data_IF_015677318382
#
_entry.id   IF_015677318382
#
_cell.length_a   1.000
_cell.length_b   1.000
_cell.length_c   1.000
_cell.angle_alpha   90.00
_cell.angle_beta   90.00
_cell.angle_gamma   90.00
#
_symmetry.space_group_name_H-M   'P 1'
#
loop_
_entity.id
_entity.type
_entity.pdbx_description
1 polymer ?
#
# COMPACT_ATOMS: atom_id res chain seq x y z
N UNK A 1 -12.55 -15.43 42.85
CA UNK A 1 -12.10 -14.09 42.10
C UNK A 1 -11.02 -14.48 41.67
N UNK A 2 -11.79 -14.48 39.86
CA UNK A 2 -10.73 -14.72 38.47
C UNK A 2 -9.91 -13.56 38.14
N UNK A 3 -9.03 -13.77 38.04
CA UNK A 3 -8.32 -14.26 36.53
C UNK A 3 -7.53 -15.22 36.10
N UNK A 4 -7.73 -16.51 35.38
CA UNK A 4 -6.88 -17.34 34.93
C UNK A 4 -7.04 -17.13 33.86
N UNK A 5 -5.28 -17.01 33.03
CA UNK A 5 -4.95 -17.78 32.18
C UNK A 5 -3.88 -17.21 31.27
N UNK A 6 -2.17 -18.36 32.01
CA UNK A 6 -1.23 -18.80 31.01
C UNK A 6 -2.05 -19.32 30.08
N UNK A 7 -1.97 -19.34 28.82
CA UNK A 7 -0.93 -20.63 27.83
C UNK A 7 -1.03 -20.35 26.61
N UNK A 8 0.51 -20.56 26.10
CA UNK A 8 0.83 -20.95 24.83
C UNK A 8 0.48 -20.34 23.34
N UNK A 9 1.94 -19.87 23.11
CA UNK A 9 3.03 -20.16 21.65
C UNK A 9 1.53 -21.13 20.86
N UNK A 10 1.15 -20.40 19.81
CA UNK A 10 0.73 -21.34 18.48
C UNK A 10 1.74 -20.61 17.16
N UNK A 11 1.54 -21.58 16.32
CA UNK A 11 2.90 -21.82 16.07
C UNK A 11 2.91 -20.91 14.26
N UNK A 12 3.85 -20.80 13.60
CA UNK A 12 4.20 -20.95 11.98
C UNK A 12 4.35 -19.48 11.80
N UNK A 13 5.73 -19.23 11.81
CA UNK A 13 6.93 -18.29 11.19
C UNK A 13 6.67 -18.85 9.95
N UNK A 14 5.49 -19.54 9.01
CA UNK A 14 5.94 -19.53 7.79
C UNK A 14 6.43 -18.40 6.98
N UNK A 15 6.77 -18.54 6.60
CA UNK A 15 7.85 -17.42 5.33
C UNK A 15 6.80 -17.12 4.15
N UNK A 16 5.47 -17.22 4.54
CA UNK A 16 4.77 -16.54 3.20
C UNK A 16 5.42 -15.08 3.21
N UNK A 17 5.35 -14.56 1.66
CA UNK A 17 5.65 -12.85 1.64
C UNK A 17 4.92 -11.86 2.89
N UNK A 18 5.79 -12.09 3.84
CA UNK A 18 5.35 -10.87 4.80
C UNK A 18 4.35 -10.21 4.64
N UNK A 19 3.08 -10.59 4.66
CA UNK A 19 2.04 -9.56 4.54
C UNK A 19 2.35 -8.49 5.16
N UNK A 20 2.55 -6.95 5.26
CA UNK A 20 2.53 -6.11 5.16
C UNK A 20 1.28 -4.69 6.37
N UNK A 21 1.44 -5.14 7.65
CA UNK A 21 0.56 -4.96 8.56
C UNK A 21 0.36 -3.26 9.13
N UNK A 22 0.08 -2.46 9.22
CA UNK A 22 -0.25 -0.91 9.94
C UNK A 22 -1.81 -0.87 10.55
N UNK A 23 -1.24 -0.73 11.57
CA UNK A 23 -2.56 -0.50 12.39
C UNK A 23 -2.62 1.25 13.32
N UNK A 24 -3.27 2.09 12.44
CA UNK A 24 -3.36 3.70 13.45
C UNK A 24 -4.53 3.92 13.71
N UNK A 25 -4.96 4.81 14.94
CA UNK A 25 -6.39 5.24 15.51
C UNK A 25 -6.33 6.70 14.69
N UNK A 26 -7.23 7.31 14.10
CA UNK A 26 -7.56 8.18 13.58
C UNK A 26 -8.37 9.24 14.61
N UNK A 27 -8.33 10.24 14.80
CA UNK A 27 -9.15 11.26 15.80
C UNK A 27 -9.57 11.92 14.39
N UNK A 28 -10.61 11.07 13.84
CA UNK A 28 -11.70 11.56 13.01
C UNK A 28 -12.91 10.39 12.21
N UNK A 29 -13.96 10.72 12.67
CA UNK A 29 -15.37 9.66 12.49
C UNK A 29 -15.07 8.89 10.86
N UNK A 30 -15.06 7.53 10.91
CA UNK A 30 -15.43 6.49 9.59
C UNK A 30 -15.25 7.12 8.22
N UNK A 31 -16.75 7.95 7.98
CA UNK A 31 -17.21 8.48 7.28
C UNK A 31 -16.30 9.31 6.53
N UNK A 32 -15.45 10.89 7.37
CA UNK A 32 -14.47 11.41 7.08
C UNK A 32 -13.17 10.49 6.40
N UNK A 33 -12.59 9.58 7.28
CA UNK A 33 -12.01 8.53 6.64
C UNK A 33 -12.05 7.79 5.60
N UNK A 34 -13.07 7.61 5.09
CA UNK A 34 -13.57 6.69 4.33
C UNK A 34 -13.59 7.22 3.04
N UNK A 35 -13.84 9.05 2.88
CA UNK A 35 -14.00 10.00 2.26
C UNK A 35 -12.62 10.41 1.67
N UNK A 36 -11.59 10.37 2.28
CA UNK A 36 -10.20 10.44 2.18
C UNK A 36 -9.38 9.33 1.37
N UNK A 37 -9.65 8.02 1.79
CA UNK A 37 -9.65 6.97 0.79
C UNK A 37 -10.13 7.09 -0.37
N UNK A 38 -11.03 7.22 -0.46
CA UNK A 38 -12.58 7.12 -1.80
C UNK A 38 -12.35 8.02 -2.88
N UNK A 39 -12.19 9.58 -2.79
CA UNK A 39 -12.44 10.48 -3.43
C UNK A 39 -10.54 10.93 -4.11
N UNK A 40 -10.84 10.81 -5.02
CA UNK A 40 -9.63 10.68 -6.31
C UNK A 40 -8.71 12.04 -5.85
N UNK A 41 -9.21 13.05 -5.67
CA UNK A 41 -8.63 13.90 -5.44
C UNK A 41 -7.89 14.22 -3.61
N UNK A 42 -8.56 13.59 -2.54
CA UNK A 42 -8.13 13.27 -1.80
C UNK A 42 -6.68 12.25 -1.55
N UNK A 43 -6.55 11.21 -2.21
CA UNK A 43 -6.17 10.26 -2.12
C UNK A 43 -4.60 10.27 -3.40
N UNK A 44 -4.96 11.34 -4.34
CA UNK A 44 -3.50 12.18 -4.98
C UNK A 44 -3.27 13.16 -3.95
N UNK A 45 -4.18 13.93 -3.37
CA UNK A 45 -3.38 15.03 -2.52
C UNK A 45 -2.44 14.40 -1.09
N UNK A 46 -2.62 13.04 -0.89
CA UNK A 46 -1.29 12.66 0.13
C UNK A 46 -0.52 11.53 -0.35
N UNK A 47 -1.35 10.83 -1.51
CA UNK A 47 -0.45 9.58 -2.16
C UNK A 47 0.63 10.10 -3.30
N UNK A 48 0.29 11.17 -3.76
CA UNK A 48 1.31 11.75 -4.83
C UNK A 48 2.42 12.25 -3.86
N UNK A 49 3.72 12.02 -3.83
CA UNK A 49 5.19 12.85 -3.24
C UNK A 49 4.92 14.51 -3.81
N UNK A 50 3.57 15.33 -3.65
CA UNK A 50 3.59 16.71 -3.93
C UNK A 50 4.35 17.00 -2.66
N UNK A 51 5.80 17.74 -3.35
CA UNK A 51 6.60 18.46 -3.02
C UNK A 51 6.13 19.69 -2.10
N UNK A 52 5.00 19.67 -1.76
CA UNK A 52 4.19 20.80 -0.94
C UNK A 52 4.09 20.20 0.34
N UNK A 53 4.89 20.66 1.38
CA UNK A 53 4.69 20.39 2.85
C UNK A 53 5.93 20.56 3.56
N UNK A 54 5.96 22.15 3.64
CA UNK A 54 7.30 22.52 4.45
C UNK A 54 7.13 21.99 5.98
N UNK A 55 7.97 20.90 6.19
CA UNK A 55 8.41 20.42 7.18
C UNK A 55 9.16 19.13 6.81
N UNK A 56 10.87 19.65 7.32
CA UNK A 56 11.94 18.85 6.99
C UNK A 56 12.30 18.09 7.58
N UNK A 57 11.06 16.94 8.67
CA UNK A 57 11.42 15.71 9.42
C UNK A 57 11.04 14.81 9.19
N UNK A 58 10.57 14.08 8.25
CA UNK A 58 10.58 12.45 7.73
C UNK A 58 10.10 12.26 6.59
N UNK A 59 11.51 12.04 6.13
CA UNK A 59 12.07 10.85 4.90
C UNK A 59 13.50 10.66 4.83
N UNK A 60 14.42 10.51 5.10
CA UNK A 60 15.83 10.40 5.21
C UNK A 60 15.99 10.32 3.55
N UNK A 61 16.69 11.18 2.85
CA UNK A 61 17.26 10.82 1.55
C UNK A 61 17.67 9.63 0.91
N UNK A 62 15.93 9.24 0.12
CA UNK A 62 16.30 8.37 -1.29
C UNK A 62 15.98 8.64 -2.16
N UNK A 63 17.44 9.17 -3.24
CA UNK A 63 17.71 9.98 -4.38
C UNK A 63 16.49 9.51 -5.67
N UNK A 64 15.36 9.29 -4.90
CA UNK A 64 14.23 9.16 -6.11
C UNK A 64 14.37 10.09 -7.27
N UNK A 65 15.06 9.31 -8.29
CA UNK A 65 15.25 9.68 -9.51
C UNK A 65 13.96 9.94 -10.07
N UNK A 66 13.38 10.89 -10.52
CA UNK A 66 11.60 10.76 -10.85
C UNK A 66 10.62 9.75 -10.31
N UNK A 67 9.14 10.15 -9.97
CA UNK A 67 8.35 9.43 -9.43
C UNK A 67 7.80 7.86 -10.47
N UNK A 68 9.14 7.12 -10.39
CA UNK A 68 8.51 5.70 -10.85
C UNK A 68 6.57 5.88 -10.74
N UNK A 69 5.65 5.85 -11.51
CA UNK A 69 4.24 6.10 -11.75
C UNK A 69 4.23 4.69 -10.58
N UNK A 70 3.35 5.23 -9.36
CA UNK A 70 2.56 4.20 -8.61
C UNK A 70 1.10 3.89 -9.15
N UNK A 71 0.87 2.96 -10.33
CA UNK A 71 -0.56 2.37 -10.79
C UNK A 71 -1.25 2.04 -9.43
N UNK A 72 -2.59 3.30 -8.74
CA UNK A 72 -3.27 2.22 -8.17
C UNK A 72 -5.03 2.45 -8.75
N UNK A 73 -4.99 0.91 -8.99
CA UNK A 73 -6.38 0.95 -9.07
C UNK A 73 -7.21 0.06 -8.21
N UNK A 74 -8.63 1.04 -8.09
CA UNK A 74 -9.36 0.31 -7.30
C UNK A 74 -9.99 -0.75 -7.48
N UNK A 75 -10.04 -1.98 -6.46
CA UNK A 75 -10.37 -3.50 -6.97
C UNK A 75 -11.68 -3.65 -6.32
N UNK A 76 -12.38 -3.26 -4.84
CA UNK A 76 -12.77 -3.04 -4.31
C UNK A 76 -13.23 -2.07 -3.03
N UNK A 77 -14.66 -1.58 -2.75
CA UNK A 77 -14.90 -0.75 -2.66
C UNK A 77 -16.50 -1.08 -1.18
N UNK A 78 -15.93 -1.61 0.25
CA UNK A 78 -17.50 -1.76 0.96
C UNK A 78 -17.81 -0.57 2.38
N UNK A 79 -18.13 0.78 1.85
CA UNK A 79 -18.73 1.92 2.74
C UNK A 79 -19.27 1.15 3.71
N UNK A 80 -18.70 1.80 5.29
CA UNK A 80 -17.35 2.62 5.10
C UNK A 80 -16.10 1.71 5.74
N UNK A 81 -16.47 0.72 5.60
CA UNK A 81 -15.84 -0.58 6.05
C UNK A 81 -14.66 -0.75 5.80
N UNK A 82 -14.15 -1.20 4.45
CA UNK A 82 -12.90 -1.85 3.93
C UNK A 82 -13.14 -1.20 1.98
N UNK A 83 -12.21 -1.24 1.98
CA UNK A 83 -11.64 -0.82 0.65
C UNK A 83 -10.42 -1.33 0.48
N UNK A 84 -9.84 -1.90 -1.05
CA UNK A 84 -8.58 -2.57 -1.73
C UNK A 84 -8.35 -1.96 -2.93
N UNK A 85 -7.05 -2.11 -2.83
CA UNK A 85 -6.59 -1.37 -4.15
C UNK A 85 -5.87 -2.28 -4.73
N UNK A 86 -5.44 -2.52 -6.04
CA UNK A 86 -4.27 -2.71 -6.66
C UNK A 86 -3.03 -1.88 -6.87
N UNK A 87 -1.96 -2.17 -6.52
CA UNK A 87 -0.81 -1.21 -6.66
C UNK A 87 0.32 -1.72 -7.20
N UNK A 88 0.74 -1.05 -8.29
CA UNK A 88 1.65 -1.62 -8.96
C UNK A 88 2.60 -0.35 -8.44
N UNK A 89 3.79 -0.56 -8.47
CA UNK A 89 5.51 -0.13 -8.23
C UNK A 89 6.26 -0.37 -10.12
N UNK A 90 6.93 0.40 -10.49
CA UNK A 90 7.89 0.34 -11.33
C UNK A 90 8.90 0.21 -10.84
N UNK A 91 9.91 -0.69 -11.10
CA UNK A 91 11.02 -0.68 -10.23
C UNK A 91 11.99 -0.88 -11.44
N UNK A 92 12.93 -0.11 -12.29
CA UNK A 92 13.25 -0.11 -13.70
C UNK A 92 12.69 -1.06 -14.55
N UNK A 93 13.36 -2.49 -14.69
CA UNK A 93 13.10 -3.34 -15.32
C UNK A 93 12.22 -4.36 -14.86
N UNK A 94 11.43 -4.09 -13.79
CA UNK A 94 10.35 -5.13 -13.13
C UNK A 94 9.16 -4.05 -12.36
N UNK A 95 8.41 -4.58 -12.01
CA UNK A 95 7.13 -4.28 -11.70
C UNK A 95 6.62 -4.83 -10.44
N UNK A 96 6.49 -4.54 -9.62
CA UNK A 96 6.23 -4.81 -8.57
C UNK A 96 4.82 -4.79 -7.97
N UNK A 97 3.85 -5.92 -8.31
CA UNK A 97 2.37 -5.64 -8.18
C UNK A 97 2.26 -6.39 -6.57
N UNK A 98 1.40 -5.30 -5.83
CA UNK A 98 1.03 -5.89 -4.23
C UNK A 98 -0.89 -4.99 -4.06
N UNK A 99 -1.09 -5.87 -3.32
CA UNK A 99 -2.86 -5.03 -3.10
C UNK A 99 -2.75 -4.82 -1.69
N UNK A 100 -3.55 -3.82 -1.63
CA UNK A 100 -3.26 -2.54 -0.17
C UNK A 100 -4.70 -3.09 0.26
N UNK A 101 -5.24 -3.13 1.20
CA UNK A 101 -6.66 -3.74 1.80
C UNK A 101 -6.51 -2.49 2.94
N UNK A 102 -7.49 -1.66 2.95
CA UNK A 102 -7.73 -0.62 3.93
C UNK A 102 -9.43 -1.38 4.68
N UNK A 103 -9.13 -1.31 5.71
CA UNK A 103 -9.83 -1.55 6.99
C UNK A 103 -10.31 -0.80 7.76
N UNK A 104 -11.73 0.07 8.14
CA UNK A 104 -11.87 0.83 9.05
C UNK A 104 -13.16 0.58 9.84
N UNK A 105 -12.81 0.18 11.34
CA UNK A 105 -12.96 0.29 12.42
C UNK A 105 -13.60 1.05 13.24
N UNK A 106 -14.88 1.24 13.64
CA UNK A 106 -15.33 2.61 15.14
C UNK A 106 -14.17 2.55 16.16
N UNK A 107 -13.67 3.02 16.77
CA UNK A 107 -13.07 3.24 18.07
C UNK A 107 -13.08 4.20 19.33
N UNK A 108 -13.74 4.25 19.39
CA UNK A 108 -14.50 5.02 20.53
C UNK A 108 -15.39 6.40 19.55
N UNK A 109 -15.38 7.23 20.77
CA UNK A 109 -16.59 8.94 20.05
C UNK A 109 -15.88 9.59 19.37
N UNK A 110 -16.20 9.23 17.99
CA UNK A 110 -15.42 9.96 17.19
C UNK A 110 -13.90 9.76 16.18
N UNK A 111 -13.41 8.63 16.86
CA UNK A 111 -11.73 7.95 15.91
C UNK A 111 -12.36 6.51 16.02
N UNK A 112 -11.69 6.81 14.57
CA UNK A 112 -11.28 5.02 13.65
C UNK A 112 -9.94 4.70 14.16
N UNK A 113 -10.26 3.23 14.44
CA UNK A 113 -8.81 2.20 13.70
C UNK A 113 -8.57 2.12 11.98
N UNK A 114 -8.14 2.46 12.18
CA UNK A 114 -7.71 2.13 10.39
C UNK A 114 -6.55 0.76 10.59
N UNK A 115 -7.01 -0.29 9.52
CA UNK A 115 -6.19 -1.15 10.03
C UNK A 115 -5.83 -0.65 8.11
N UNK A 116 -4.19 -1.14 8.00
CA UNK A 116 -3.76 -1.30 6.08
C UNK A 116 -3.23 -2.85 6.59
N UNK A 117 -2.79 -3.53 5.44
CA UNK A 117 -2.92 -4.33 4.88
C UNK A 117 -2.39 -4.74 3.70
N UNK A 118 -0.77 -4.57 3.39
CA UNK A 118 -0.22 -4.19 2.19
C UNK A 118 0.32 -5.87 1.79
N UNK A 119 -0.05 -6.73 1.17
CA UNK A 119 0.33 -7.86 0.56
C UNK A 119 -0.07 -8.46 -1.04
N UNK A 120 0.34 -9.81 -1.00
CA UNK A 120 0.42 -10.16 -2.74
C UNK A 120 1.42 -10.12 -3.58
N UNK A 121 2.04 -9.59 -2.87
CA UNK A 121 3.80 -9.30 -3.57
C UNK A 121 4.07 -9.98 -4.80
N UNK A 122 4.21 -9.68 -5.98
CA UNK A 122 4.21 -10.17 -7.11
C UNK A 122 5.33 -9.51 -8.16
N UNK A 123 6.79 -9.80 -8.22
CA UNK A 123 7.31 -8.92 -9.52
C UNK A 123 7.24 -9.86 -10.37
N UNK A 124 7.14 -9.11 -11.46
CA UNK A 124 6.93 -9.13 -12.57
C UNK A 124 7.98 -8.25 -13.67
N UNK A 125 8.92 -8.73 -14.67
CA UNK A 125 9.32 -8.21 -15.45
C UNK A 125 8.88 -7.30 -16.22
N UNK A 126 9.22 -5.82 -16.42
CA UNK A 126 8.87 -5.82 -17.52
C UNK A 126 9.06 -6.22 -19.02
N UNK A 127 7.99 -6.42 -19.74
CA UNK A 127 7.73 -7.19 -21.08
C UNK A 127 9.12 -6.31 -21.97
N UNK A 128 10.06 -7.09 -21.88
CA UNK A 128 10.79 -6.82 -23.57
C UNK A 128 10.62 -7.04 -24.52
N UNK A 129 9.52 -7.10 -24.70
CA UNK A 129 9.15 -7.43 -26.29
C UNK A 129 9.22 -6.62 -27.19
N UNK A 130 10.87 -5.84 -27.12
CA UNK A 130 11.56 -5.40 -28.24
C UNK A 130 11.61 -6.76 -29.34
N UNK A 131 11.11 -7.14 -30.24
CA UNK A 131 11.22 -8.17 -31.47
C UNK A 131 12.17 -6.76 -32.40
N UNK A 132 13.52 -7.23 -31.87
CA UNK A 132 14.55 -6.80 -32.82
C UNK A 132 15.16 -7.29 -33.68
N UNK A 133 14.78 -7.48 -34.84
CA UNK A 133 15.94 -8.88 -35.15
C UNK A 133 17.71 -8.75 -35.34
N UNK A 134 18.25 -9.28 -34.86
CA UNK A 134 19.46 -9.81 -34.89
C UNK A 134 20.21 -8.95 -36.26
N UNK A 135 20.77 -7.67 -35.90
CA UNK A 135 21.44 -7.40 -37.00
C UNK A 135 22.91 -8.30 -37.02
N UNK A 136 22.90 -9.21 -38.48
CA UNK A 136 24.18 -10.00 -38.75
C UNK A 136 24.70 -8.77 -39.71
N UNK A 137 25.80 -8.09 -38.73
CA UNK A 137 27.54 -7.48 -39.54
C UNK A 137 27.93 -8.90 -40.11
N UNK A 138 27.54 -8.92 -41.42
CA UNK A 138 28.65 -9.67 -42.24
C UNK A 138 29.89 -8.89 -42.33
N UNK A 139 31.21 -8.89 -42.70
CA UNK A 139 32.31 -8.62 -42.97
C UNK A 139 33.21 -9.55 -43.17
#
# INVERSE_FOLDING_TARGET
MTILNDATTGPEDKTAPDDLHFESVLEAPPAKVWRALTIPDYVAAWLTPTENGTDAARSSRRDLKEPELVDCRLLAAEAPQMLRYAWSEKMQERVLDSVVTFELAPHGEGSTLLRITQGSFVLRPVAANLNQPPLLLAA
#
